data_IF_970000919473
#
_entry.id   IF_970000919473
#
_cell.length_a   1.000
_cell.length_b   1.000
_cell.length_c   1.000
_cell.angle_alpha   90.00
_cell.angle_beta   90.00
_cell.angle_gamma   90.00
#
_symmetry.space_group_name_H-M   'P 1'
#
loop_
_entity.id
_entity.type
_entity.pdbx_description
1 polymer ?
#
# COMPACT_ATOMS: atom_id res chain seq x y z
N UNK A 1 18.28 10.94 -28.72
CA UNK A 1 17.79 9.62 -27.61
C UNK A 1 18.47 9.53 -26.45
N UNK A 2 19.52 9.75 -26.22
CA UNK A 2 19.52 9.40 -24.64
C UNK A 2 18.36 10.29 -23.65
N UNK A 3 17.50 11.12 -23.92
CA UNK A 3 16.56 11.51 -23.33
C UNK A 3 15.01 10.25 -23.29
N UNK A 4 15.01 10.24 -24.65
CA UNK A 4 14.06 9.02 -24.46
C UNK A 4 14.55 7.29 -23.52
N UNK A 5 15.20 6.79 -23.90
CA UNK A 5 16.16 6.33 -22.41
C UNK A 5 15.88 6.33 -20.98
N UNK A 6 15.85 7.73 -20.81
CA UNK A 6 15.87 8.06 -19.36
C UNK A 6 14.52 8.26 -19.30
N UNK A 7 13.31 8.50 -19.88
CA UNK A 7 11.70 8.31 -19.69
C UNK A 7 11.36 6.92 -19.50
N UNK A 8 11.94 6.25 -20.21
CA UNK A 8 11.44 4.69 -20.33
C UNK A 8 12.20 3.97 -19.04
N UNK A 9 13.16 4.20 -18.34
CA UNK A 9 13.99 4.43 -17.19
C UNK A 9 12.75 4.81 -15.92
N UNK A 10 12.60 6.05 -16.06
CA UNK A 10 11.36 6.49 -15.33
C UNK A 10 10.19 5.82 -15.01
N UNK A 11 9.97 5.74 -15.82
CA UNK A 11 8.38 5.00 -16.15
C UNK A 11 8.44 3.51 -15.25
N UNK A 12 9.49 2.76 -15.41
CA UNK A 12 9.79 1.60 -14.63
C UNK A 12 9.96 1.71 -12.95
N UNK A 13 11.34 2.15 -12.93
CA UNK A 13 11.51 2.43 -11.52
C UNK A 13 10.94 2.94 -10.04
N UNK A 14 9.99 4.05 -11.24
CA UNK A 14 8.77 4.68 -9.81
C UNK A 14 7.50 3.77 -9.50
N UNK A 15 7.59 2.97 -10.25
CA UNK A 15 6.20 2.41 -9.59
C UNK A 15 6.48 0.90 -9.35
N UNK A 16 8.09 0.44 -8.82
CA UNK A 16 8.26 -0.82 -8.65
C UNK A 16 8.09 -0.60 -7.24
N UNK A 17 7.09 -1.62 -7.30
CA UNK A 17 6.60 -1.50 -5.20
C UNK A 17 6.97 -2.93 -4.68
N UNK A 18 8.56 -2.55 -3.78
CA UNK A 18 9.14 -3.44 -3.14
C UNK A 18 8.88 -3.58 -1.64
N UNK A 19 7.83 -5.12 -1.48
CA UNK A 19 7.24 -5.15 -0.28
C UNK A 19 7.87 -5.44 1.20
N UNK A 20 9.07 -4.95 0.87
CA UNK A 20 10.15 -4.73 2.30
C UNK A 20 9.70 -3.13 2.42
N UNK A 21 9.91 -2.48 1.18
CA UNK A 21 10.34 -1.17 1.67
C UNK A 21 9.00 -0.58 1.59
N UNK A 22 7.47 -1.00 1.25
CA UNK A 22 5.78 -0.75 1.42
C UNK A 22 5.73 -0.63 2.85
N UNK A 23 6.24 -1.56 3.70
CA UNK A 23 5.13 -1.33 5.08
C UNK A 23 5.52 -0.47 5.70
N UNK A 24 7.29 -0.59 6.05
CA UNK A 24 7.71 0.35 7.24
C UNK A 24 7.41 1.98 6.65
N UNK A 25 8.29 1.85 5.56
CA UNK A 25 8.40 3.55 5.14
C UNK A 25 7.55 4.21 4.95
N UNK A 26 6.50 3.41 4.46
CA UNK A 26 5.55 4.14 3.94
C UNK A 26 4.18 4.33 5.01
N UNK A 27 4.24 3.39 5.96
CA UNK A 27 3.36 3.66 7.26
C UNK A 27 3.99 5.10 8.39
N UNK A 28 5.72 4.60 7.93
CA UNK A 28 6.37 5.61 9.42
C UNK A 28 6.13 7.36 8.18
N UNK A 29 6.24 7.02 6.95
CA UNK A 29 5.70 8.55 6.38
C UNK A 29 4.31 9.23 6.53
N UNK A 30 3.39 8.48 6.56
CA UNK A 30 1.80 8.66 6.91
C UNK A 30 2.01 8.79 8.27
N UNK A 31 2.37 8.18 9.30
CA UNK A 31 2.44 8.71 10.50
C UNK A 31 2.87 10.29 11.15
N UNK A 32 3.95 10.25 10.02
CA UNK A 32 4.91 11.63 10.77
C UNK A 32 3.68 12.73 9.69
N UNK A 33 3.21 12.34 8.93
CA UNK A 33 2.50 13.65 7.87
C UNK A 33 1.08 13.81 8.69
N UNK A 34 0.61 12.49 9.80
CA UNK A 34 -0.54 12.87 10.81
C UNK A 34 0.00 13.46 11.97
N UNK A 35 1.10 13.67 11.97
CA UNK A 35 1.79 14.05 13.09
C UNK A 35 1.71 13.18 14.57
N UNK A 36 1.76 11.73 14.30
CA UNK A 36 1.51 10.57 15.28
C UNK A 36 2.83 10.06 15.45
N UNK A 37 3.72 10.47 14.42
CA UNK A 37 5.20 10.02 14.92
C UNK A 37 6.46 11.34 14.65
N UNK A 38 7.27 11.36 15.68
CA UNK A 38 7.77 12.91 15.48
C UNK A 38 8.81 12.82 14.01
N UNK A 39 9.25 14.16 13.64
CA UNK A 39 9.30 14.31 12.71
C UNK A 39 11.14 13.71 12.33
N UNK A 40 11.92 13.85 13.35
CA UNK A 40 13.05 13.19 13.08
C UNK A 40 13.39 12.02 13.59
N UNK A 41 11.99 11.06 13.66
CA UNK A 41 11.80 9.65 13.69
C UNK A 41 12.83 8.55 12.36
N UNK A 42 13.30 8.06 12.44
CA UNK A 42 14.07 7.74 11.37
C UNK A 42 13.11 7.26 10.05
N UNK A 43 13.92 7.61 9.09
CA UNK A 43 12.81 7.40 7.69
C UNK A 43 13.85 6.31 7.37
N UNK A 44 12.90 4.77 7.09
CA UNK A 44 14.00 4.36 6.30
C UNK A 44 14.97 4.84 4.92
N UNK A 45 16.20 4.04 4.91
CA UNK A 45 17.35 4.79 4.32
C UNK A 45 16.96 5.40 2.76
N UNK A 46 15.44 4.71 2.22
CA UNK A 46 15.57 4.62 0.63
C UNK A 46 14.29 5.88 0.62
N UNK A 47 14.37 6.95 -0.26
CA UNK A 47 13.58 8.03 -0.65
C UNK A 47 12.40 7.32 -1.63
N UNK A 48 11.09 6.88 -0.99
CA UNK A 48 10.05 5.59 -1.79
C UNK A 48 9.25 6.76 -2.17
N UNK A 49 9.02 7.31 -4.04
CA UNK A 49 8.72 7.62 -4.45
C UNK A 49 7.10 7.13 -4.32
N UNK A 50 7.40 5.78 -4.15
CA UNK A 50 6.10 5.19 -4.17
C UNK A 50 5.26 4.76 -2.94
N UNK A 51 5.53 5.35 -2.06
CA UNK A 51 4.87 5.88 -0.54
C UNK A 51 3.63 6.78 -0.96
N UNK A 52 3.59 7.89 -1.99
CA UNK A 52 2.99 8.32 -2.16
C UNK A 52 1.60 7.53 -3.37
N UNK A 53 2.05 6.14 -3.56
CA UNK A 53 1.01 5.50 -4.18
C UNK A 53 0.90 4.54 -3.74
N UNK A 54 1.43 3.94 -2.88
CA UNK A 54 0.97 2.80 -1.55
C UNK A 54 -0.18 3.63 -0.48
N UNK A 55 0.65 4.45 -0.05
CA UNK A 55 -0.27 4.78 0.95
C UNK A 55 -1.80 4.50 1.04
N UNK A 56 -2.16 5.88 -0.26
CA UNK A 56 -3.80 5.82 -0.52
C UNK A 56 -4.42 4.35 -0.94
N UNK A 57 -3.84 3.51 -0.84
CA UNK A 57 -4.26 1.91 -1.48
C UNK A 57 -4.74 1.15 0.08
N UNK A 58 -3.29 1.44 1.07
CA UNK A 58 -3.23 0.09 2.18
C UNK A 58 -4.34 1.46 2.93
N UNK A 59 -3.95 2.27 3.54
CA UNK A 59 -4.67 2.88 4.50
C UNK A 59 -6.27 3.39 4.41
N UNK A 60 -6.78 3.36 3.30
CA UNK A 60 -8.24 3.05 3.10
C UNK A 60 -9.03 1.61 3.76
N UNK A 61 -8.38 0.42 2.48
CA UNK A 61 -8.46 -0.81 3.62
C UNK A 61 -8.49 -1.16 4.91
N UNK A 62 -7.29 -0.34 5.49
CA UNK A 62 -7.28 -1.12 6.49
C UNK A 62 -8.25 0.00 7.44
N UNK A 63 -8.34 1.28 7.59
CA UNK A 63 -9.44 2.13 7.90
C UNK A 63 -11.05 1.26 7.93
N UNK A 64 -11.00 0.34 6.83
CA UNK A 64 -12.66 -0.29 6.53
C UNK A 64 -12.66 -1.52 7.62
N UNK A 65 -11.45 -1.79 7.34
CA UNK A 65 -11.58 -3.58 7.85
C UNK A 65 -11.99 -3.02 9.42
N UNK A 66 -11.03 -2.45 9.74
CA UNK A 66 -10.98 -1.87 10.75
C UNK A 66 -12.48 -1.12 11.85
N UNK A 67 -13.22 -0.65 10.80
CA UNK A 67 -14.32 -0.21 10.74
C UNK A 67 -15.30 -1.08 11.17
N UNK A 68 -14.99 -1.90 9.96
CA UNK A 68 -15.57 -3.48 9.91
C UNK A 68 -15.77 -3.95 11.45
N UNK A 69 -14.60 -4.52 11.61
CA UNK A 69 -14.41 -4.85 13.04
C UNK A 69 -15.10 -4.19 13.93
N UNK A 70 -14.99 -3.06 14.18
CA UNK A 70 -15.28 -2.20 15.84
C UNK A 70 -17.55 -2.17 15.21
N UNK A 71 -17.22 -2.39 13.99
CA UNK A 71 -19.02 -2.25 13.78
C UNK A 71 -19.95 -3.86 14.41
N UNK A 72 -18.78 -4.94 14.95
CA UNK A 72 -19.15 -6.07 15.40
C UNK A 72 -19.42 -6.07 16.72
N UNK A 73 -19.22 -4.84 17.37
CA UNK A 73 -18.97 -4.08 18.63
C UNK A 73 -20.74 -3.85 18.95
N UNK A 74 -21.65 -4.69 20.19
CA UNK A 74 -23.03 -4.67 20.15
C UNK A 74 -23.62 -3.05 20.32
N UNK A 75 -22.53 -2.03 20.81
CA UNK A 75 -22.93 -0.82 21.01
C UNK A 75 -22.59 0.05 20.43
N UNK A 76 -23.73 0.44 19.06
CA UNK A 76 -23.29 1.54 18.39
C UNK A 76 -22.49 2.88 18.33
N UNK A 77 -23.05 3.29 19.68
CA UNK A 77 -22.24 4.60 19.95
C UNK A 77 -20.70 4.47 20.22
N UNK A 78 -20.17 3.23 21.16
CA UNK A 78 -18.69 2.95 21.03
C UNK A 78 -18.04 2.80 19.83
N UNK A 79 -18.76 1.91 19.01
CA UNK A 79 -18.22 1.79 17.52
C UNK A 79 -17.86 2.64 16.99
N UNK A 80 -19.30 3.35 17.13
CA UNK A 80 -18.78 5.07 16.18
C UNK A 80 -18.06 5.86 16.42
N UNK A 81 -17.62 6.00 17.83
CA UNK A 81 -16.41 6.47 18.32
C UNK A 81 -14.83 6.01 18.19
N UNK A 82 -15.24 4.63 18.18
CA UNK A 82 -13.44 4.28 17.59
C UNK A 82 -13.40 4.23 16.38
N UNK A 83 -14.60 4.57 15.24
CA UNK A 83 -13.90 4.59 14.10
C UNK A 83 -13.49 6.13 14.07
N UNK A 84 -13.88 7.10 14.78
CA UNK A 84 -13.28 8.32 14.48
C UNK A 84 -12.46 8.85 15.13
N UNK A 85 -11.63 8.51 16.15
CA UNK A 85 -10.78 8.67 16.95
C UNK A 85 -9.51 8.43 16.93
N UNK A 86 -8.92 8.08 15.70
CA UNK A 86 -7.52 7.91 14.89
C UNK A 86 -6.91 6.34 15.65
N UNK A 87 -8.00 5.87 16.11
CA UNK A 87 -7.31 4.51 17.19
C UNK A 87 -6.43 3.71 15.85
N UNK A 88 -6.78 3.49 14.85
CA UNK A 88 -6.12 2.64 13.53
C UNK A 88 -4.67 3.36 13.22
N UNK A 89 -4.32 4.23 13.68
CA UNK A 89 -2.87 5.51 13.79
C UNK A 89 -2.13 4.60 14.88
N UNK A 90 -2.64 4.93 15.67
CA UNK A 90 -1.72 4.33 17.03
C UNK A 90 -1.59 2.39 17.23
N UNK A 91 -2.45 2.18 16.18
CA UNK A 91 -1.91 0.34 16.36
C UNK A 91 -1.31 0.24 15.10
N UNK A 92 -0.82 0.88 13.81
CA UNK A 92 -0.35 1.17 12.99
C UNK A 92 1.17 1.11 13.50
N UNK A 93 1.02 2.46 14.37
CA UNK A 93 2.36 3.12 15.49
C UNK A 93 2.83 1.83 16.31
N UNK A 94 1.88 1.26 16.82
CA UNK A 94 2.40 0.08 17.67
C UNK A 94 3.45 -1.00 16.79
N UNK A 95 2.40 -1.64 15.29
CA UNK A 95 3.02 -2.57 14.41
C UNK A 95 4.21 -1.84 13.95
N UNK A 96 4.42 -0.46 14.06
CA UNK A 96 5.69 -0.09 13.28
C UNK A 96 6.97 -0.44 14.86
N UNK A 97 6.94 -0.03 16.15
CA UNK A 97 7.76 -0.44 16.82
C UNK A 97 8.09 -1.75 17.15
N UNK A 98 7.62 -2.67 16.71
CA UNK A 98 7.82 -4.11 16.84
C UNK A 98 8.67 -4.84 15.99
N UNK A 99 8.57 -4.04 14.69
CA UNK A 99 9.36 -4.30 13.59
C UNK A 99 10.60 -3.39 13.87
N UNK A 100 10.99 -2.51 14.42
CA UNK A 100 11.89 -1.54 14.40
C UNK A 100 12.95 -2.72 14.65
N UNK A 101 14.19 -2.34 13.94
CA UNK A 101 15.70 -2.99 14.34
C UNK A 101 16.62 -1.86 14.44
N UNK A 102 16.49 -0.42 14.35
CA UNK A 102 17.13 0.85 14.68
C UNK A 102 17.64 1.54 15.61
N UNK A 103 16.32 1.03 16.72
CA UNK A 103 16.36 1.51 18.02
C UNK A 103 16.79 0.22 19.27
N UNK A 104 17.00 0.69 20.37
CA UNK A 104 17.41 -0.04 21.15
C UNK A 104 16.35 -0.54 21.88
N UNK A 105 16.63 -2.28 22.55
CA UNK A 105 15.07 -2.87 22.88
C UNK A 105 14.82 -1.97 24.08
N UNK A 106 15.62 -1.09 24.88
CA UNK A 106 15.08 -0.27 25.70
C UNK A 106 13.60 0.98 25.51
N UNK A 107 14.14 1.69 24.26
CA UNK A 107 13.41 2.86 23.41
C UNK A 107 12.04 2.09 22.62
N UNK A 108 12.64 1.67 21.98
CA UNK A 108 10.99 0.37 21.79
C UNK A 108 10.10 -0.20 22.56
N UNK A 109 10.81 -0.53 23.93
CA UNK A 109 9.80 -0.84 25.02
C UNK A 109 9.41 0.35 25.42
N UNK A 110 9.35 1.52 25.76
CA UNK A 110 8.91 2.96 26.05
C UNK A 110 8.30 2.87 25.16
N UNK A 111 8.89 2.95 24.23
CA UNK A 111 7.68 3.84 22.74
C UNK A 111 6.18 3.18 22.76
N UNK A 112 6.27 1.69 22.95
CA UNK A 112 5.53 0.58 23.01
C UNK A 112 4.49 1.08 23.96
N UNK A 113 5.12 1.08 25.52
CA UNK A 113 3.99 1.54 26.44
C UNK A 113 3.66 2.74 26.56
N UNK A 114 4.36 3.95 25.95
CA UNK A 114 3.31 5.14 25.51
C UNK A 114 2.26 5.15 24.17
N UNK A 115 2.66 4.25 23.41
CA UNK A 115 1.69 3.59 22.18
C UNK A 115 0.25 3.04 23.27
N UNK A 116 0.45 2.17 23.83
CA UNK A 116 -0.52 1.33 24.29
C UNK A 116 -1.53 1.99 25.44
N UNK A 117 -0.79 2.84 25.98
CA UNK A 117 -1.46 4.08 27.39
C UNK A 117 -2.02 4.68 26.02
N UNK A 118 -1.96 5.36 25.13
CA UNK A 118 -2.38 6.14 24.36
C UNK A 118 -4.14 5.11 23.66
N UNK A 119 -4.01 3.87 23.28
CA UNK A 119 -4.77 3.52 22.71
C UNK A 119 -5.94 3.05 24.24
N UNK A 120 -4.98 2.80 24.94
CA UNK A 120 -6.46 2.58 26.57
C UNK A 120 -6.67 3.89 26.60
N UNK A 121 -6.15 4.77 26.52
CA UNK A 121 -7.25 6.04 26.92
C UNK A 121 -8.09 6.19 25.79
N UNK A 122 -7.92 5.89 24.50
CA UNK A 122 -8.96 6.07 23.47
C UNK A 122 -10.41 5.23 23.91
N UNK A 123 -10.15 4.39 24.31
CA UNK A 123 -10.54 3.24 24.99
C UNK A 123 -12.01 3.19 26.16
N UNK A 124 -11.01 3.88 26.80
CA UNK A 124 -11.94 4.73 28.62
C UNK A 124 -12.43 5.73 28.06
N UNK A 125 -12.15 6.73 26.57
CA UNK A 125 -13.18 7.67 26.40
C UNK A 125 -14.16 7.48 25.90
N UNK A 126 -13.68 6.27 24.92
CA UNK A 126 -15.49 5.72 24.21
C UNK A 126 -16.01 5.04 25.46
N UNK A 127 -15.46 4.49 26.27
CA UNK A 127 -16.78 4.18 27.31
C UNK A 127 -17.19 4.66 28.00
N UNK A 128 -16.60 5.45 28.58
CA UNK A 128 -16.91 6.77 29.23
C UNK A 128 -18.14 7.38 28.68
N UNK A 129 -17.38 8.35 27.38
CA UNK A 129 -18.52 8.83 26.56
C UNK A 129 -19.86 8.17 26.08
N UNK A 130 -20.00 6.48 26.13
CA UNK A 130 -21.28 5.47 25.14
C UNK A 130 -21.42 5.16 26.65
N UNK A 131 -21.16 4.99 28.11
CA UNK A 131 -21.68 4.37 29.03
C UNK A 131 -21.66 2.83 29.01
N UNK A 132 -20.46 2.80 28.63
CA UNK A 132 -20.68 1.01 27.62
C UNK A 132 -19.75 0.23 28.85
N UNK A 133 -20.34 -0.51 29.13
CA UNK A 133 -19.82 -1.33 30.26
C UNK A 133 -18.41 -2.66 29.62
N UNK A 134 -18.55 -2.62 28.07
CA UNK A 134 -17.51 -3.63 27.59
C UNK A 134 -16.00 -3.39 27.67
N UNK A 135 -15.57 -4.45 28.63
CA UNK A 135 -13.97 -4.40 29.35
C UNK A 135 -13.28 -3.94 27.96
N UNK A 136 -11.82 -2.98 28.27
CA UNK A 136 -11.24 -2.71 27.55
C UNK A 136 -10.19 -4.17 27.01
N UNK A 137 -9.80 -4.93 27.69
CA UNK A 137 -9.21 -5.74 27.70
C UNK A 137 -10.12 -7.18 26.39
N UNK A 138 -11.35 -7.30 26.58
CA UNK A 138 -12.44 -7.98 25.78
C UNK A 138 -12.21 -7.17 24.03
N UNK A 139 -11.74 -5.80 24.31
CA UNK A 139 -12.12 -5.33 23.02
C UNK A 139 -10.25 -5.38 22.63
N UNK A 140 -9.16 -5.20 23.58
CA UNK A 140 -7.85 -5.56 22.87
C UNK A 140 -7.76 -6.91 22.50
N UNK A 141 -8.29 -7.50 22.97
CA UNK A 141 -8.10 -9.13 22.59
C UNK A 141 -8.63 -9.63 21.36
N UNK A 142 -9.83 -9.09 21.21
CA UNK A 142 -10.62 -9.25 20.04
C UNK A 142 -10.26 -8.78 18.83
N UNK A 143 -10.69 -7.24 18.73
CA UNK A 143 -10.99 -6.36 17.94
C UNK A 143 -9.41 -5.55 17.66
N UNK A 144 -8.00 -5.24 18.74
CA UNK A 144 -7.37 -4.72 18.26
C UNK A 144 -6.09 -5.13 17.93
N UNK A 145 -5.89 -6.77 17.86
CA UNK A 145 -4.61 -7.51 17.42
C UNK A 145 -4.44 -7.23 15.40
N UNK A 146 -3.92 -6.30 15.31
CA UNK A 146 -4.04 -6.42 13.20
C UNK A 146 -2.33 -6.85 12.67
N UNK A 147 -1.73 -7.53 14.12
CA UNK A 147 -0.20 -8.01 14.11
C UNK A 147 -0.52 -8.95 12.63
N UNK A 148 0.23 -7.98 11.65
CA UNK A 148 0.71 -8.57 10.62
C UNK A 148 -0.57 -8.46 9.29
N UNK A 149 -1.63 -8.37 9.72
CA UNK A 149 -2.34 -8.07 8.93
C UNK A 149 -2.84 -6.89 7.72
N UNK A 150 -2.02 -6.24 7.79
CA UNK A 150 -1.68 -4.61 7.16
C UNK A 150 -0.44 -5.30 5.78
N UNK A 151 0.44 -5.92 6.31
CA UNK A 151 1.34 -7.24 5.35
C UNK A 151 0.20 -8.14 4.10
N UNK A 152 -0.88 -8.95 5.12
CA UNK A 152 -1.38 -9.58 4.50
C UNK A 152 -2.74 -9.64 3.77
N UNK A 153 -3.23 -7.99 4.16
CA UNK A 153 -4.10 -7.31 3.44
C UNK A 153 -3.43 -6.87 1.72
N UNK A 154 -2.49 -6.69 1.90
CA UNK A 154 -1.68 -5.59 0.78
C UNK A 154 -0.92 -6.57 0.21
N UNK A 155 -0.68 -7.66 0.25
CA UNK A 155 0.19 -8.97 -0.29
C UNK A 155 -1.45 -9.50 -1.43
N UNK A 156 -2.74 -9.91 -0.10
CA UNK A 156 -3.40 -10.15 -1.30
C UNK A 156 -4.22 -9.07 -2.51
N UNK A 157 -4.42 -8.02 -2.00
CA UNK A 157 -5.17 -7.12 -2.84
C UNK A 157 -4.07 -6.51 -3.89
N UNK A 158 -2.72 -6.62 -3.83
CA UNK A 158 -1.97 -6.32 -4.83
C UNK A 158 -1.78 -7.51 -5.62
N UNK A 159 -1.62 -8.79 -5.02
CA UNK A 159 -1.40 -10.24 -5.82
C UNK A 159 -3.14 -10.63 -6.64
N UNK A 160 -4.42 -10.43 -6.20
CA UNK A 160 -5.43 -10.38 -6.72
C UNK A 160 -5.61 -9.45 -7.91
N UNK A 161 -4.88 -8.32 -7.35
CA UNK A 161 -5.50 -7.44 -8.69
C UNK A 161 -4.59 -8.17 -10.14
N UNK A 162 -3.43 -8.06 -9.69
CA UNK A 162 -2.45 -8.48 -11.36
C UNK A 162 -3.23 -9.85 -12.01
N UNK A 163 -3.91 -10.92 -11.08
CA UNK A 163 -4.14 -11.96 -11.47
C UNK A 163 -5.54 -11.57 -11.70
N UNK A 164 -6.63 -10.93 -11.26
CA UNK A 164 -7.93 -10.60 -11.57
C UNK A 164 -7.51 -9.50 -13.36
N UNK A 165 -6.70 -8.81 -13.52
CA UNK A 165 -5.96 -8.06 -14.71
C UNK A 165 -5.62 -8.77 -15.58
N UNK A 166 -5.21 -10.30 -15.67
CA UNK A 166 -5.16 -11.39 -16.37
C UNK A 166 -3.47 -11.09 -17.05
N UNK A 167 -2.53 -10.32 -15.60
CA UNK A 167 -1.22 -9.57 -15.93
C UNK A 167 -0.03 -11.57 -15.87
N UNK A 168 -0.71 -11.63 -14.20
CA UNK A 168 0.11 -13.12 -14.16
C UNK A 168 -1.27 -14.04 -13.86
N UNK A 169 -0.61 -15.10 -15.15
CA UNK A 169 -0.93 -16.23 -14.91
C UNK A 169 -0.87 -17.23 -13.79
N UNK A 170 -2.19 -16.77 -12.70
CA UNK A 170 -1.49 -17.85 -11.42
C UNK A 170 -2.44 -19.53 -11.63
N UNK A 171 -2.74 -19.46 -11.95
CA UNK A 171 -4.13 -20.96 -12.43
C UNK A 171 -4.65 -20.91 -11.18
N UNK A 172 -4.50 -22.26 -9.97
CA UNK A 172 -5.27 -22.02 -8.92
C UNK A 172 -4.12 -21.98 -7.72
N UNK A 173 -3.60 -20.99 -7.67
CA UNK A 173 -3.06 -20.37 -6.50
C UNK A 173 -3.66 -20.07 -5.21
N UNK A 174 -3.09 -20.18 -4.22
CA UNK A 174 -3.43 -19.70 -3.46
C UNK A 174 -3.09 -18.40 -2.59
N UNK A 175 -3.29 -17.42 -3.25
CA UNK A 175 -3.49 -15.54 -3.18
C UNK A 175 -3.34 -15.33 -1.80
N UNK A 176 -4.23 -16.26 -0.43
CA UNK A 176 -4.21 -15.37 0.81
C UNK A 176 -3.16 -16.84 1.51
N UNK A 177 -2.03 -16.64 1.47
CA UNK A 177 -1.29 -17.72 2.68
C UNK A 177 -1.09 -17.64 4.20
N UNK A 178 -1.98 -16.22 4.10
CA UNK A 178 -1.63 -15.38 5.44
C UNK A 178 -3.18 -16.22 6.33
N UNK A 179 -4.21 -16.76 5.38
CA UNK A 179 -5.54 -17.29 6.15
C UNK A 179 -6.39 -15.89 6.39
N UNK A 180 -5.92 -14.73 6.22
CA UNK A 180 -7.04 -13.57 6.48
C UNK A 180 -8.37 -13.83 6.06
N UNK A 181 -9.90 -13.26 6.65
CA UNK A 181 -10.99 -13.18 6.40
C UNK A 181 -10.61 -11.66 4.85
N UNK A 182 -11.03 -12.17 3.81
CA UNK A 182 -11.09 -11.79 2.77
C UNK A 182 -12.81 -11.16 2.02
N UNK A 183 -13.44 -11.53 3.04
CA UNK A 183 -14.68 -11.89 2.35
C UNK A 183 -15.58 -10.21 2.21
N UNK A 184 -14.87 -9.78 3.44
CA UNK A 184 -15.13 -8.33 3.10
C UNK A 184 -13.95 -7.23 2.57
N UNK A 185 -13.15 -7.51 2.04
CA UNK A 185 -11.80 -6.40 1.42
C UNK A 185 -12.41 -6.25 0.17
N UNK A 186 -12.73 -4.99 0.09
CA UNK A 186 -12.93 -3.82 -1.25
C UNK A 186 -11.46 -3.82 -2.15
N UNK A 187 -10.42 -4.50 -2.85
CA UNK A 187 -9.09 -4.33 -3.34
C UNK A 187 -9.67 -3.01 -4.47
N UNK A 188 -10.59 -3.07 -5.29
CA UNK A 188 -10.62 -2.68 -6.33
C UNK A 188 -10.59 -1.18 -6.31
N UNK A 189 -11.55 -0.14 -5.47
CA UNK A 189 -11.55 0.98 -4.89
C UNK A 189 -10.31 1.68 -4.91
N UNK A 190 -9.59 0.98 -3.96
CA UNK A 190 -8.28 1.81 -3.23
C UNK A 190 -7.66 1.76 -4.59
N UNK A 191 -7.23 0.42 -5.42
CA UNK A 191 -6.42 0.30 -6.58
C UNK A 191 -6.97 1.83 -7.64
N UNK A 192 -8.35 1.95 -7.90
CA UNK A 192 -8.82 3.07 -9.26
C UNK A 192 -7.78 4.03 -8.45
N UNK A 193 -7.98 4.37 -7.49
CA UNK A 193 -7.81 5.86 -6.79
C UNK A 193 -6.40 5.58 -7.14
N UNK A 194 -5.02 4.65 -7.26
CA UNK A 194 -4.06 4.79 -7.23
C UNK A 194 -3.21 4.54 -8.45
N UNK A 195 -3.85 4.03 -9.31
CA UNK A 195 -3.71 4.26 -10.82
C UNK A 195 -4.01 5.58 -11.48
N UNK A 196 -4.92 6.14 -10.86
CA UNK A 196 -5.55 7.73 -11.56
C UNK A 196 -4.03 8.91 -10.27
N UNK A 197 -3.54 8.40 -9.67
CA UNK A 197 -2.38 9.37 -8.70
C UNK A 197 -1.50 8.87 -9.60
N UNK A 198 -0.99 7.58 -9.80
CA UNK A 198 0.07 6.99 -10.50
C UNK A 198 0.32 7.75 -11.89
N UNK A 199 -0.33 7.55 -12.75
CA UNK A 199 -0.61 8.89 -14.10
C UNK A 199 -0.77 10.01 -14.12
N UNK A 200 -0.88 10.85 -12.93
CA UNK A 200 -1.16 12.39 -12.56
C UNK A 200 0.91 12.24 -12.26
N UNK A 201 1.30 11.50 -11.43
CA UNK A 201 2.47 11.79 -11.16
C UNK A 201 3.62 11.89 -12.61
N UNK A 202 3.03 10.17 -13.20
CA UNK A 202 3.71 10.29 -14.78
C UNK A 202 3.43 12.10 -15.54
N UNK A 203 2.31 12.57 -15.68
CA UNK A 203 2.06 13.56 -16.03
C UNK A 203 2.67 14.81 -15.60
N UNK A 204 2.89 14.70 -14.42
CA UNK A 204 3.75 15.71 -13.57
C UNK A 204 5.32 16.03 -14.40
N UNK A 205 5.50 14.79 -13.90
CA UNK A 205 7.21 14.45 -14.47
C UNK A 205 7.78 15.12 -16.11
N UNK A 206 6.27 14.59 -16.86
CA UNK A 206 6.92 15.02 -18.27
C UNK A 206 6.58 16.39 -18.17
N UNK A 207 6.13 17.01 -17.65
CA UNK A 207 5.79 18.30 -17.60
C UNK A 207 6.58 19.45 -17.48
N UNK A 208 7.84 19.03 -16.25
CA UNK A 208 8.79 19.53 -15.91
C UNK A 208 10.00 19.39 -16.65
N UNK A 209 9.68 18.28 -17.79
CA UNK A 209 10.73 18.20 -18.97
C UNK A 209 10.17 19.09 -19.80
N UNK A 210 9.37 19.95 -19.90
CA UNK A 210 9.19 20.98 -20.92
C UNK A 210 8.38 19.78 -22.24
N UNK A 211 8.11 18.57 -22.16
CA UNK A 211 7.39 18.01 -22.93
C UNK A 211 6.39 18.41 -23.51
N UNK A 212 5.86 18.77 -25.22
CA UNK A 212 4.99 19.42 -25.62
C UNK A 212 3.58 18.20 -25.04
N UNK A 213 2.47 18.58 -24.55
CA UNK A 213 1.29 18.19 -24.17
C UNK A 213 0.62 17.30 -25.39
N UNK A 214 1.04 17.35 -26.61
CA UNK A 214 0.77 16.28 -27.69
C UNK A 214 1.46 14.77 -27.42
N UNK A 215 2.85 14.97 -27.01
CA UNK A 215 4.06 13.60 -26.75
C UNK A 215 3.22 13.30 -25.59
N UNK A 216 2.83 13.99 -24.36
CA UNK A 216 2.57 13.30 -22.76
C UNK A 216 1.58 12.52 -23.58
N UNK A 217 0.22 13.10 -24.02
CA UNK A 217 -0.65 12.76 -24.16
C UNK A 217 -0.67 11.38 -25.02
N UNK A 218 0.40 11.29 -25.52
CA UNK A 218 0.62 9.66 -26.68
C UNK A 218 1.45 9.03 -25.43
N UNK A 219 2.04 9.36 -24.65
CA UNK A 219 3.15 8.79 -23.79
C UNK A 219 2.10 8.27 -22.67
N UNK A 220 0.80 8.74 -22.30
CA UNK A 220 -0.23 8.25 -20.79
C UNK A 220 -0.86 7.23 -21.54
N UNK A 221 -1.12 7.67 -23.01
CA UNK A 221 -1.97 6.16 -23.76
C UNK A 221 -1.03 5.28 -23.73
N UNK A 222 -0.18 5.00 -24.83
CA UNK A 222 0.91 4.01 -24.40
C UNK A 222 1.12 3.35 -23.45
N UNK A 223 1.23 4.17 -21.88
CA UNK A 223 0.97 3.69 -20.44
C UNK A 223 -0.07 2.84 -20.18
N UNK A 224 -1.45 3.69 -20.48
CA UNK A 224 -2.61 2.80 -20.40
C UNK A 224 -2.74 1.48 -21.01
N UNK A 225 -2.64 1.71 -22.17
CA UNK A 225 -2.80 0.50 -23.35
C UNK A 225 -1.87 -0.35 -22.90
N UNK A 226 -0.57 0.00 -22.37
CA UNK A 226 0.00 -1.60 -22.16
C UNK A 226 0.09 -1.84 -20.15
N UNK A 227 -0.89 -1.47 -20.02
CA UNK A 227 -1.27 -1.50 -18.44
C UNK A 227 0.07 -1.46 -17.55
N UNK A 228 0.58 -0.44 -18.11
CA UNK A 228 1.65 -0.43 -16.89
C UNK A 228 2.24 -0.38 -15.34
N UNK A 229 1.28 0.44 -14.70
CA UNK A 229 0.80 0.71 -13.15
C UNK A 229 0.68 -1.62 -12.82
N UNK A 230 -0.14 -1.88 -13.93
CA UNK A 230 0.01 -3.35 -13.25
C UNK A 230 0.95 -3.86 -13.37
N UNK A 231 1.59 -4.03 -14.86
CA UNK A 231 2.73 -4.64 -14.83
C UNK A 231 3.51 -4.13 -13.85
N UNK A 232 3.84 -3.16 -13.58
CA UNK A 232 4.51 -2.56 -12.22
C UNK A 232 4.54 -3.17 -10.72
N UNK A 233 3.39 -3.69 -10.56
CA UNK A 233 2.77 -4.03 -9.34
C UNK A 233 3.33 -5.80 -9.69
N UNK A 234 2.63 -6.12 -11.17
CA UNK A 234 3.02 -7.70 -11.06
C UNK A 234 4.43 -8.38 -11.11
N UNK A 235 5.72 -6.89 -11.17
CA UNK A 235 6.87 -7.76 -10.92
C UNK A 235 7.03 -8.04 -9.58
N UNK A 236 6.58 -7.06 -8.66
CA UNK A 236 6.47 -7.04 -7.00
C UNK A 236 5.90 -8.27 -6.32
N UNK A 237 4.29 -8.58 -6.75
CA UNK A 237 3.96 -9.55 -6.50
C UNK A 237 4.44 -10.87 -7.32
N UNK A 238 4.49 -11.14 -8.14
CA UNK A 238 5.16 -12.32 -8.61
C UNK A 238 6.12 -12.88 -8.03
N UNK A 239 7.38 -12.07 -7.43
CA UNK A 239 8.36 -12.65 -6.40
C UNK A 239 7.84 -13.43 -5.03
N UNK A 240 6.80 -12.62 -4.98
CA UNK A 240 5.99 -13.50 -3.33
C UNK A 240 5.13 -14.93 -3.67
N UNK A 241 4.49 -14.83 -4.96
CA UNK A 241 3.66 -15.98 -5.30
C UNK A 241 4.38 -17.34 -4.92
N UNK A 242 3.68 -18.58 -4.63
CA UNK A 242 4.16 -19.28 -4.47
C UNK A 242 3.91 -20.31 -5.60
N UNK A 243 4.52 -20.42 -6.51
CA UNK A 243 4.55 -20.41 -7.86
C UNK A 243 5.99 -21.40 -8.61
N UNK A 244 5.53 -22.67 -9.35
CA UNK A 244 7.10 -23.23 -10.39
C UNK A 244 7.95 -22.20 -10.46
N UNK A 245 8.84 -22.48 -10.85
CA UNK A 245 10.02 -21.82 -11.49
C UNK A 245 9.75 -21.73 -13.07
N UNK A 246 8.92 -22.18 -13.77
CA UNK A 246 8.39 -22.30 -14.82
C UNK A 246 7.54 -21.48 -14.92
N UNK A 247 6.20 -21.35 -14.48
CA UNK A 247 5.45 -20.37 -14.53
C UNK A 247 5.67 -18.99 -14.18
N UNK A 248 6.68 -18.88 -12.97
CA UNK A 248 6.99 -17.63 -12.74
C UNK A 248 7.99 -16.94 -14.13
N UNK A 249 9.09 -17.82 -15.07
CA UNK A 249 9.45 -16.97 -15.58
C UNK A 249 8.84 -17.07 -17.03
N UNK A 250 7.57 -17.90 -17.34
CA UNK A 250 6.82 -16.96 -18.13
C UNK A 250 5.92 -16.32 -17.44
N UNK A 251 5.21 -15.87 -16.57
CA UNK A 251 4.55 -14.64 -16.50
C UNK A 251 5.89 -13.41 -16.46
N UNK A 252 7.23 -13.49 -15.64
CA UNK A 252 8.29 -12.59 -16.47
C UNK A 252 8.99 -12.23 -17.56
N UNK A 253 8.71 -13.12 -18.49
CA UNK A 253 8.75 -12.99 -19.91
C UNK A 253 7.57 -12.50 -20.75
N UNK A 254 6.41 -12.58 -20.67
CA UNK A 254 4.91 -11.77 -20.89
C UNK A 254 4.95 -10.44 -20.17
N UNK A 255 5.31 -9.87 -18.79
CA UNK A 255 5.70 -8.73 -18.42
C UNK A 255 6.41 -8.39 -19.07
N UNK A 256 7.66 -8.74 -19.11
CA UNK A 256 8.55 -8.17 -20.16
C UNK A 256 8.63 -7.93 -21.10
N UNK A 257 7.78 -8.55 -21.85
CA UNK A 257 7.33 -8.07 -23.14
C UNK A 257 6.28 -7.13 -23.47
N UNK A 258 5.18 -7.09 -22.81
CA UNK A 258 4.60 -5.88 -21.68
C UNK A 258 5.63 -4.20 -22.47
N UNK A 259 6.67 -4.49 -21.36
CA UNK A 259 7.12 -3.74 -20.94
C UNK A 259 8.42 -2.83 -22.31
N UNK A 260 8.43 -4.28 -23.50
CA UNK A 260 9.10 -3.73 -24.55
C UNK A 260 7.94 -2.81 -25.63
N UNK A 261 7.17 -3.46 -25.43
CA UNK A 261 6.00 -2.81 -26.23
C UNK A 261 5.46 -1.41 -25.92
N UNK A 262 5.28 -1.18 -24.83
CA UNK A 262 5.34 0.10 -23.80
C UNK A 262 6.73 0.89 -24.81
N UNK A 263 7.80 0.41 -24.16
CA UNK A 263 9.09 1.23 -24.74
C UNK A 263 8.70 1.51 -26.11
N UNK A 264 8.42 0.91 -27.29
CA UNK A 264 8.25 0.91 -28.54
C UNK A 264 7.71 1.90 -28.62
N UNK A 265 6.47 2.09 -28.13
CA UNK A 265 5.00 3.18 -28.10
C UNK A 265 5.75 4.17 -27.98
N UNK A 266 6.14 4.54 -26.75
CA UNK A 266 6.61 5.85 -26.14
C UNK A 266 7.63 6.28 -27.08
N UNK A 267 8.98 5.58 -27.94
CA UNK A 267 9.86 5.47 -28.94
C UNK A 267 9.32 6.29 -29.52
N UNK A 268 7.96 5.84 -30.22
CA UNK A 268 7.31 6.52 -31.18
C UNK A 268 6.42 7.65 -30.93
N UNK A 269 6.11 8.10 -29.88
CA UNK A 269 5.48 8.96 -29.79
C UNK A 269 6.29 10.33 -29.64
N UNK A 270 7.64 9.98 -29.46
CA UNK A 270 8.82 11.10 -29.22
C UNK A 270 9.23 11.46 -30.78
N UNK A 271 9.11 10.41 -31.58
CA UNK A 271 10.06 10.27 -32.84
C UNK A 271 9.45 10.33 -34.19
N UNK A 272 7.22 10.61 -33.39
CA UNK A 272 6.21 11.35 -35.07
C UNK A 272 7.01 12.99 -35.05
N UNK A 273 7.16 13.14 -36.15
CA UNK A 273 6.50 15.02 -36.22
C UNK A 273 5.50 15.59 -35.82
#
# INVERSE_FOLDING_TARGET
MKGVYFIIFLCFFKVAISEKDVKETCIIQYLKEQGRLDEDFPSPTKAVESCAMIIPFILPIMKDRFATKMSEITSECFSTQLKTDGLVDYLMKEEIFENLTEFSAQEVKKELADTRQMIEGILNYAAEVCESEISNKVIHDKYLIIKNETRAITRYCLSKFVIDAGIIDAGNLDINPSNIDTTKIECESGLNAVRINAEKLVKKEYKEQNIPQRRINCALREYRRNKMFENSIAMGALQNLDMSPEIKKRNEENIQANVESFSRGIIGCFMRK
#
